data_IF_642673533883
#
_entry.id   IF_642673533883
#
_cell.length_a   1.000
_cell.length_b   1.000
_cell.length_c   1.000
_cell.angle_alpha   90.00
_cell.angle_beta   90.00
_cell.angle_gamma   90.00
#
_symmetry.space_group_name_H-M   'P 1'
#
loop_
_entity.id
_entity.type
_entity.pdbx_description
1 polymer ?
#
# COMPACT_ATOMS: atom_id res chain seq x y z
N UNK A 1 17.01 -18.14 6.88
CA UNK A 1 15.94 -18.50 6.74
C UNK A 1 15.08 -16.92 6.31
N UNK A 2 14.44 -16.32 5.50
CA UNK A 2 13.59 -15.22 5.23
C UNK A 2 12.55 -14.93 5.83
N UNK A 3 12.36 -14.02 6.44
CA UNK A 3 10.51 -14.36 7.22
C UNK A 3 9.31 -14.56 6.19
N UNK A 4 9.04 -14.35 5.44
CA UNK A 4 8.45 -14.48 3.98
C UNK A 4 8.51 -16.02 2.80
N UNK A 5 9.07 -16.86 3.68
CA UNK A 5 9.96 -17.87 2.63
C UNK A 5 8.75 -18.64 2.63
N UNK A 6 8.61 -19.03 1.03
CA UNK A 6 7.27 -20.18 -0.06
C UNK A 6 6.13 -19.19 0.63
N UNK A 7 5.89 -17.75 0.86
CA UNK A 7 4.56 -16.50 0.62
C UNK A 7 4.41 -16.34 -0.58
N UNK A 8 3.66 -16.11 -0.89
CA UNK A 8 3.19 -15.60 -2.29
C UNK A 8 2.60 -13.82 -1.78
N UNK A 9 3.35 -12.93 -2.14
CA UNK A 9 2.64 -11.67 -2.20
C UNK A 9 2.32 -10.88 -3.34
N UNK A 10 0.82 -10.59 -3.32
CA UNK A 10 0.32 -9.42 -4.09
C UNK A 10 0.75 -7.92 -4.18
N UNK A 11 1.24 -6.98 -4.79
CA UNK A 11 1.46 -5.50 -4.67
C UNK A 11 1.22 -4.79 -5.33
N UNK A 12 0.01 -3.53 -4.80
CA UNK A 12 -0.40 -2.93 -5.73
C UNK A 12 0.48 -1.82 -5.67
N UNK A 13 0.48 -0.38 -6.79
CA UNK A 13 1.53 0.64 -6.98
C UNK A 13 2.84 -0.08 -6.64
N UNK A 14 3.39 -1.06 -7.16
CA UNK A 14 4.29 -1.92 -6.75
C UNK A 14 5.55 -1.60 -7.96
N UNK A 15 5.17 -0.30 -8.71
CA UNK A 15 6.44 0.30 -9.86
C UNK A 15 7.35 1.64 -9.09
N UNK A 16 6.50 1.91 -8.32
CA UNK A 16 7.42 3.10 -7.52
C UNK A 16 7.30 3.17 -6.35
N UNK A 17 7.91 3.90 -5.18
CA UNK A 17 8.10 4.44 -3.84
C UNK A 17 7.58 3.10 -2.76
N UNK A 18 6.98 3.37 -2.10
CA UNK A 18 6.88 2.54 -0.78
C UNK A 18 6.39 1.38 -1.90
N UNK A 19 5.21 0.84 -2.28
CA UNK A 19 5.66 -0.15 -3.28
C UNK A 19 6.55 -1.21 -3.82
N UNK A 20 7.28 -0.78 -4.36
CA UNK A 20 8.56 -0.92 -4.93
C UNK A 20 9.49 -1.78 -3.97
N UNK A 21 9.51 -0.92 -2.83
CA UNK A 21 10.48 -1.17 -1.96
C UNK A 21 10.31 -1.88 -1.19
N UNK A 22 9.13 -2.53 -0.53
CA UNK A 22 8.47 -2.87 -0.47
C UNK A 22 8.30 -4.76 -1.04
N UNK A 23 8.06 -4.43 -2.70
CA UNK A 23 8.25 -5.82 -3.62
C UNK A 23 10.03 -6.34 -3.11
N UNK A 24 10.73 -5.35 -3.41
CA UNK A 24 11.80 -5.77 -3.32
C UNK A 24 12.09 -6.46 -1.73
N UNK A 25 12.25 -5.87 -0.78
CA UNK A 25 12.17 -6.38 0.72
C UNK A 25 11.26 -7.55 0.98
N UNK A 26 10.33 -8.04 0.27
CA UNK A 26 9.36 -9.03 1.15
C UNK A 26 10.38 -10.13 -0.11
N UNK A 27 10.74 -9.94 -1.16
CA UNK A 27 11.30 -10.49 -2.05
C UNK A 27 12.89 -11.42 -1.71
N UNK A 28 13.66 -9.88 -0.88
CA UNK A 28 14.71 -10.84 -0.16
C UNK A 28 14.29 -11.75 1.11
N UNK A 29 13.29 -11.46 1.38
CA UNK A 29 12.74 -12.39 2.48
C UNK A 29 12.22 -13.62 2.02
N UNK A 30 12.12 -14.07 1.22
CA UNK A 30 11.49 -15.48 0.55
C UNK A 30 10.11 -14.98 -0.34
N UNK A 31 9.64 -14.61 -0.45
CA UNK A 31 8.16 -14.64 -0.92
C UNK A 31 8.32 -14.14 -2.25
N UNK A 32 7.53 -15.06 -3.04
CA UNK A 32 6.94 -15.08 -4.36
C UNK A 32 6.26 -13.56 -4.63
N UNK A 33 6.74 -12.88 -5.67
CA UNK A 33 5.99 -11.37 -5.73
C UNK A 33 4.84 -10.99 -6.88
N UNK A 34 4.31 -10.92 -7.23
CA UNK A 34 2.74 -10.19 -8.15
C UNK A 34 2.93 -8.98 -7.81
N UNK A 35 3.43 -8.13 -8.97
CA UNK A 35 3.68 -6.91 -9.08
C UNK A 35 2.28 -5.95 -9.89
N UNK A 36 1.54 -5.78 -9.08
CA UNK A 36 0.59 -4.77 -9.88
C UNK A 36 0.46 -3.51 -10.06
N UNK A 37 0.73 -3.20 -11.25
CA UNK A 37 0.71 -1.40 -11.46
C UNK A 37 0.48 -1.18 -13.08
N UNK A 38 -0.30 0.44 -12.90
CA UNK A 38 -0.96 0.54 -13.97
C UNK A 38 0.38 0.80 -14.92
N UNK A 39 1.61 1.32 -14.41
CA UNK A 39 3.25 1.54 -15.34
C UNK A 39 3.50 0.09 -15.93
N UNK A 40 3.53 -0.33 -16.99
CA UNK A 40 4.03 -1.68 -17.19
C UNK A 40 5.23 -1.80 -17.51
N UNK A 41 6.25 -0.69 -18.08
CA UNK A 41 7.70 -0.20 -18.04
C UNK A 41 8.09 -0.59 -16.39
N UNK A 42 7.98 0.24 -15.87
CA UNK A 42 8.46 0.70 -14.46
C UNK A 42 7.97 -0.92 -13.71
N UNK A 43 6.82 -1.52 -14.12
CA UNK A 43 6.03 -2.69 -13.17
C UNK A 43 7.30 -4.10 -14.02
N UNK A 44 7.76 -4.07 -15.00
CA UNK A 44 9.14 -4.84 -15.86
C UNK A 44 10.01 -4.81 -15.03
N UNK A 45 9.96 -3.54 -14.80
CA UNK A 45 12.05 -3.38 -14.03
C UNK A 45 12.12 -3.74 -12.87
N UNK A 46 10.83 -3.85 -11.92
CA UNK A 46 11.15 -4.21 -10.47
C UNK A 46 10.73 -6.01 -10.92
N UNK A 47 10.42 -6.15 -11.38
CA UNK A 47 10.78 -8.02 -12.01
C UNK A 47 11.97 -8.20 -12.30
N UNK A 48 12.13 -7.61 -13.15
CA UNK A 48 13.59 -7.64 -13.64
C UNK A 48 14.84 -8.00 -12.12
N UNK A 49 14.29 -7.01 -11.51
CA UNK A 49 15.74 -6.58 -10.19
C UNK A 49 15.13 -7.69 -9.75
N UNK A 50 14.65 -8.22 -9.22
CA UNK A 50 14.11 -8.99 -8.50
C UNK A 50 14.19 -9.86 -8.88
N UNK A 51 14.60 -10.85 -9.70
CA UNK A 51 15.23 -11.81 -10.92
C UNK A 51 16.51 -11.92 -10.95
N UNK A 52 16.83 -10.53 -11.16
CA UNK A 52 18.49 -10.20 -10.78
C UNK A 52 19.28 -10.73 -9.70
N UNK A 53 18.34 -11.16 -8.29
CA UNK A 53 18.37 -11.04 -7.47
C UNK A 53 18.30 -12.79 -6.84
N UNK A 54 18.07 -13.28 -7.46
CA UNK A 54 17.09 -14.81 -7.89
C UNK A 54 15.80 -15.09 -7.10
N UNK A 55 15.14 -13.80 -6.66
CA UNK A 55 13.79 -13.63 -6.06
C UNK A 55 12.61 -14.69 -7.55
N UNK A 56 11.58 -14.99 -6.89
CA UNK A 56 10.90 -14.57 -7.98
C UNK A 56 9.68 -14.20 -8.22
N UNK A 57 9.50 -13.22 -9.30
CA UNK A 57 8.45 -12.06 -9.40
C UNK A 57 7.33 -12.42 -11.12
N UNK A 58 6.35 -11.74 -10.75
CA UNK A 58 5.44 -11.67 -12.46
C UNK A 58 4.86 -10.12 -12.26
N UNK A 59 4.92 -9.46 -13.28
CA UNK A 59 4.26 -8.19 -13.21
C UNK A 59 2.17 -8.36 -14.06
N UNK A 60 2.06 -8.00 -13.56
CA UNK A 60 0.66 -7.80 -14.01
C UNK A 60 -0.06 -6.47 -14.35
N UNK A 61 -0.21 -6.01 -15.35
CA UNK A 61 -0.93 -4.83 -15.88
C UNK A 61 -2.26 -4.55 -14.98
N UNK A 62 -2.44 -3.88 -14.17
CA UNK A 62 -3.39 -3.16 -12.97
C UNK A 62 -3.59 -1.65 -13.08
N UNK A 63 -5.12 -1.55 -13.59
CA UNK A 63 -5.55 -0.52 -12.84
C UNK A 63 -6.44 -1.05 -11.72
N UNK A 64 -6.12 -0.68 -10.51
CA UNK A 64 -7.29 -1.01 -9.32
C UNK A 64 -8.22 0.11 -9.13
N UNK A 65 -8.94 0.65 -10.07
CA UNK A 65 -10.21 1.31 -10.21
C UNK A 65 -11.29 0.19 -10.57
N UNK A 66 -10.75 -0.84 -11.65
CA UNK A 66 -11.43 -2.05 -12.13
C UNK A 66 -10.97 -3.11 -12.16
N UNK A 67 -12.32 -3.76 -11.77
CA UNK A 67 -12.92 -4.98 -10.78
C UNK A 67 -11.75 -6.28 -11.43
N UNK A 68 -12.44 -6.40 -13.22
CA UNK A 68 -11.55 -7.26 -13.86
C UNK A 68 -10.00 -7.09 -13.69
N UNK A 69 -9.29 -6.23 -14.01
CA UNK A 69 -8.05 -5.84 -13.76
C UNK A 69 -8.00 -6.16 -11.74
N UNK A 70 -8.59 -6.36 -11.15
CA UNK A 70 -8.02 -6.56 -9.60
C UNK A 70 -8.40 -8.20 -9.51
N UNK A 71 -9.42 -8.48 -10.05
CA UNK A 71 -9.49 -10.26 -10.37
C UNK A 71 -8.38 -10.86 -11.08
N UNK A 72 -8.00 -10.20 -12.37
CA UNK A 72 -6.76 -10.76 -13.03
C UNK A 72 -5.76 -11.26 -12.67
N UNK A 73 -5.31 -9.75 -11.38
CA UNK A 73 -4.10 -9.81 -10.50
C UNK A 73 -4.37 -11.14 -9.78
N UNK A 74 -5.27 -10.88 -8.83
CA UNK A 74 -5.28 -12.29 -7.91
C UNK A 74 -5.08 -13.89 -8.62
N UNK A 75 -5.78 -13.74 -9.85
CA UNK A 75 -5.76 -15.41 -10.50
C UNK A 75 -4.75 -15.31 -11.44
N UNK A 76 -3.62 -14.27 -11.34
CA UNK A 76 -2.30 -14.47 -11.73
C UNK A 76 -1.40 -15.20 -10.19
N UNK A 77 -1.59 -14.60 -8.96
CA UNK A 77 -1.25 -15.05 -8.19
C UNK A 77 -1.31 -16.36 -7.90
N UNK A 78 -2.19 -17.00 -8.17
CA UNK A 78 -2.50 -18.28 -7.84
C UNK A 78 -1.76 -19.65 -9.19
N UNK A 79 -1.99 -19.00 -10.07
CA UNK A 79 -1.93 -19.58 -11.35
C UNK A 79 0.06 -19.53 -11.61
N UNK A 80 0.55 -18.95 -11.00
CA UNK A 80 2.02 -18.46 -11.03
C UNK A 80 2.52 -18.75 -10.27
N UNK A 81 2.34 -19.09 -8.98
CA UNK A 81 2.81 -19.26 -7.40
C UNK A 81 1.63 -20.36 -6.53
N UNK A 82 0.67 -20.71 -6.84
CA UNK A 82 -0.16 -21.72 -6.41
C UNK A 82 -1.30 -20.88 -5.38
N UNK A 83 -1.10 -20.13 -4.92
CA UNK A 83 -1.87 -19.30 -3.74
C UNK A 83 -1.83 -17.72 -3.53
N UNK A 84 -2.04 -17.37 -2.76
CA UNK A 84 -1.71 -15.83 -1.65
C UNK A 84 -1.91 -16.16 -0.78
N UNK A 85 -1.05 -15.26 -0.17
CA UNK A 85 -0.87 -14.97 1.04
C UNK A 85 -0.90 -13.76 1.90
N UNK A 86 -0.96 -12.84 1.07
CA UNK A 86 -0.05 -11.27 1.73
C UNK A 86 -0.65 -10.85 0.30
N UNK A 87 -1.41 -9.79 0.94
CA UNK A 87 -2.00 -8.66 -0.11
C UNK A 87 -1.89 -7.30 0.27
N UNK A 88 -1.10 -6.67 -0.10
CA UNK A 88 -0.04 -5.18 0.01
C UNK A 88 -1.56 -4.00 -0.87
N UNK A 89 -2.17 -3.74 -0.47
CA UNK A 89 -3.16 -2.08 -1.01
C UNK A 89 -2.13 -1.40 -1.03
N UNK A 90 -0.91 -1.00 -1.70
CA UNK A 90 -0.49 0.22 -1.48
C UNK A 90 -0.81 1.10 -2.77
N UNK A 91 -1.53 1.12 -3.74
CA UNK A 91 -1.74 1.89 -5.15
C UNK A 91 -2.28 2.94 -4.15
N UNK A 92 -1.90 4.33 -4.34
CA UNK A 92 -2.87 5.60 -3.68
C UNK A 92 -2.49 6.81 -4.70
N UNK A 93 -3.37 7.97 -4.26
CA UNK A 93 -2.98 9.07 -4.92
C UNK A 93 -3.56 10.49 -4.52
N UNK A 94 -3.14 11.23 -4.16
CA UNK A 94 -3.15 12.36 -3.32
C UNK A 94 -3.62 13.96 -4.80
N UNK A 95 -4.83 14.50 -4.30
CA UNK A 95 -5.00 16.00 -4.81
C UNK A 95 -5.02 16.80 -3.83
N UNK A 96 -4.10 17.94 -4.41
CA UNK A 96 -4.00 18.95 -2.73
C UNK A 96 -5.31 20.42 -3.22
N UNK A 97 -6.26 20.12 -2.33
CA UNK A 97 -7.21 21.17 -2.94
C UNK A 97 -7.89 21.13 -1.43
N UNK A 98 -8.89 22.48 -1.20
CA UNK A 98 -9.93 22.42 0.10
C UNK A 98 -11.24 21.66 -0.91
N UNK A 99 -11.83 21.21 0.18
CA UNK A 99 -13.80 21.17 -0.13
C UNK A 99 -14.29 22.67 -1.26
N UNK A 100 -13.56 23.36 -0.97
CA UNK A 100 -14.29 24.54 -1.88
C UNK A 100 -14.05 24.50 -3.54
N UNK A 101 -12.33 24.04 -3.52
CA UNK A 101 -11.55 23.91 -4.89
C UNK A 101 -11.96 22.36 -5.50
N UNK A 102 -11.88 21.84 -5.03
CA UNK A 102 -11.92 20.38 -4.75
C UNK A 102 -13.52 20.33 -6.57
N UNK A 103 -12.95 19.44 -7.60
CA UNK A 103 -13.82 18.98 -8.14
C UNK A 103 -14.57 17.74 -8.17
N UNK A 104 -15.59 17.51 -8.77
CA UNK A 104 -16.34 15.98 -8.24
C UNK A 104 -15.49 15.07 -8.95
N UNK A 105 -15.32 15.34 -10.36
CA UNK A 105 -13.92 14.07 -10.50
C UNK A 105 -12.94 14.01 -10.32
N UNK A 106 -12.00 14.96 -9.46
CA UNK A 106 -11.01 14.97 -8.66
C UNK A 106 -11.24 13.93 -7.52
N UNK A 107 -12.63 13.93 -6.72
CA UNK A 107 -13.29 13.39 -5.45
C UNK A 107 -13.23 12.17 -5.96
N UNK A 108 -14.08 12.44 -7.07
CA UNK A 108 -14.35 10.31 -7.57
C UNK A 108 -12.91 9.74 -7.57
N UNK A 109 -11.72 10.14 -8.51
CA UNK A 109 -10.82 9.29 -8.61
C UNK A 109 -10.14 9.31 -7.24
N UNK A 110 -9.77 10.17 -6.53
CA UNK A 110 -9.74 9.51 -5.43
C UNK A 110 -10.07 8.26 -4.26
N UNK A 111 -11.17 8.56 -4.67
CA UNK A 111 -12.03 7.79 -3.45
C UNK A 111 -12.18 6.11 -4.49
N UNK A 112 -12.22 5.96 -5.86
CA UNK A 112 -11.58 5.49 -6.73
C UNK A 112 -10.70 4.10 -6.66
N UNK A 113 -9.60 5.23 -6.58
CA UNK A 113 -8.21 4.28 -6.44
C UNK A 113 -7.79 4.12 -5.25
N UNK A 114 -7.86 4.87 -3.91
CA UNK A 114 -7.69 4.55 -2.65
C UNK A 114 -8.67 3.79 -1.57
N UNK A 115 -9.76 4.00 -1.86
CA UNK A 115 -10.39 3.40 -0.96
C UNK A 115 -11.00 2.28 -1.93
N UNK A 116 -11.76 2.41 -3.25
CA UNK A 116 -12.51 1.35 -3.66
C UNK A 116 -11.83 0.37 -4.72
N UNK A 117 -10.34 0.56 -4.76
CA UNK A 117 -9.56 -0.24 -5.38
C UNK A 117 -9.06 -1.44 -4.29
N UNK A 118 -8.94 -0.99 -2.50
CA UNK A 118 -8.89 -1.98 -1.77
C UNK A 118 -10.04 -3.02 -1.31
N UNK A 119 -11.42 -2.29 -1.57
CA UNK A 119 -12.25 -3.07 -1.81
C UNK A 119 -12.42 -4.39 -3.00
N UNK A 120 -11.92 -3.90 -3.64
CA UNK A 120 -12.41 -4.39 -4.74
C UNK A 120 -10.91 -5.75 -5.16
N UNK A 121 -9.31 -5.33 -4.76
CA UNK A 121 -8.56 -6.28 -4.60
C UNK A 121 -8.80 -7.28 -3.35
N UNK A 122 -9.40 -6.82 -2.19
CA UNK A 122 -9.91 -7.93 -0.87
C UNK A 122 -11.18 -8.71 -0.97
N UNK A 123 -12.26 -8.12 -2.23
CA UNK A 123 -12.87 -8.89 -2.47
C UNK A 123 -12.67 -10.30 -3.37
N UNK A 124 -11.76 -10.50 -3.87
CA UNK A 124 -11.35 -11.34 -4.65
C UNK A 124 -10.17 -12.25 -4.59
N UNK A 125 -9.16 -11.62 -3.11
CA UNK A 125 -8.07 -12.23 -2.51
C UNK A 125 -8.72 -13.20 -1.23
N UNK A 126 -9.55 -12.41 -0.87
CA UNK A 126 -10.14 -13.10 0.53
C UNK A 126 -10.76 -14.70 0.05
N UNK A 127 -11.25 -14.63 -1.17
CA UNK A 127 -11.84 -16.35 -1.03
C UNK A 127 -10.47 -17.10 -1.18
N UNK A 128 -9.49 -16.68 -1.74
CA UNK A 128 -8.06 -17.44 -1.95
C UNK A 128 -7.23 -17.61 -0.76
N UNK A 129 -7.49 -16.65 0.13
CA UNK A 129 -6.63 -16.69 1.32
C UNK A 129 -7.56 -18.10 2.32
N UNK A 130 -8.77 -17.46 2.19
CA UNK A 130 -9.64 -18.65 3.22
C UNK A 130 -9.25 -19.80 2.61
N UNK A 131 -9.21 -20.28 1.49
CA UNK A 131 -8.94 -21.60 0.80
C UNK A 131 -7.55 -22.03 1.04
N UNK A 132 -6.81 -21.23 0.59
CA UNK A 132 -5.39 -21.24 1.45
C UNK A 132 -5.02 -21.37 2.84
N UNK A 133 -6.11 -21.60 3.49
CA UNK A 133 -6.01 -21.52 5.24
C UNK A 133 -5.72 -20.41 5.99
N UNK A 134 -5.61 -19.28 5.27
CA UNK A 134 -5.38 -17.89 5.94
C UNK A 134 -4.82 -17.11 4.64
N UNK A 135 -4.16 -15.50 5.54
CA UNK A 135 -3.35 -14.66 5.00
C UNK A 135 -3.35 -13.27 5.58
N UNK A 136 -2.51 -12.29 4.63
CA UNK A 136 -2.78 -10.93 5.71
C UNK A 136 -2.66 -10.13 4.73
N UNK A 137 -3.77 -8.88 5.11
CA UNK A 137 -4.06 -8.02 4.04
C UNK A 137 -3.46 -6.77 4.78
N UNK A 138 -2.24 -5.85 4.24
CA UNK A 138 -1.77 -4.87 4.71
C UNK A 138 -2.67 -3.61 3.43
N UNK A 139 -2.84 -2.25 4.28
CA UNK A 139 -3.64 -1.34 3.55
C UNK A 139 -2.95 0.09 3.95
N UNK A 140 -2.66 0.62 3.25
CA UNK A 140 -1.78 1.63 2.98
C UNK A 140 -2.79 2.85 3.10
N UNK A 141 -2.74 3.29 4.49
CA UNK A 141 -3.97 4.63 4.68
C UNK A 141 -2.95 5.93 4.76
N UNK A 142 -2.74 6.63 5.80
CA UNK A 142 -1.77 7.80 6.23
C UNK A 142 -1.34 8.24 7.65
N UNK A 143 -0.62 9.05 8.07
CA UNK A 143 -1.50 9.82 9.14
C UNK A 143 -2.19 10.51 8.81
N UNK A 144 -3.11 11.46 7.75
CA UNK A 144 -4.08 12.22 7.30
C UNK A 144 -5.46 11.69 7.04
N UNK A 145 -5.07 9.78 7.53
CA UNK A 145 -6.48 9.30 7.96
C UNK A 145 -6.46 8.78 9.24
N UNK A 146 -5.50 9.23 10.07
CA UNK A 146 -6.00 9.57 11.98
C UNK A 146 -6.39 11.17 12.13
N UNK A 147 -5.56 12.12 11.89
CA UNK A 147 -5.98 13.50 11.40
C UNK A 147 -6.32 14.44 10.49
N UNK A 148 -6.81 15.48 10.45
CA UNK A 148 -6.64 16.19 8.96
C UNK A 148 -5.87 17.17 8.74
N UNK A 149 -5.86 16.96 7.32
CA UNK A 149 -4.44 17.81 6.48
C UNK A 149 -5.16 18.97 5.85
N UNK A 150 -4.43 20.07 5.73
CA UNK A 150 -4.83 21.22 5.00
C UNK A 150 -4.96 20.88 3.47
N UNK A 151 -5.54 21.54 2.27
CA UNK A 151 -6.07 21.38 1.15
C UNK A 151 -5.69 19.96 0.97
N UNK A 152 -6.66 19.02 1.20
CA UNK A 152 -6.26 17.54 1.32
C UNK A 152 -7.82 16.92 1.46
N UNK A 153 -8.62 17.66 0.97
CA UNK A 153 -10.28 16.82 1.83
C UNK A 153 -10.50 15.65 0.79
N UNK A 154 -10.22 15.27 -0.37
CA UNK A 154 -10.44 13.73 -0.76
C UNK A 154 -9.36 12.57 -0.01
N UNK A 155 -8.27 13.13 0.31
CA UNK A 155 -7.32 12.62 0.44
C UNK A 155 -7.30 12.50 2.01
N UNK A 156 -7.56 12.75 2.59
CA UNK A 156 -7.62 12.90 4.43
C UNK A 156 -9.06 11.66 4.16
N UNK A 157 -10.80 12.34 4.06
CA UNK A 157 -11.53 11.40 3.78
C UNK A 157 -11.15 10.10 3.59
N UNK A 158 -10.68 9.81 2.07
CA UNK A 158 -10.34 8.44 1.30
C UNK A 158 -9.49 7.66 2.54
N UNK A 159 -8.30 8.21 3.39
CA UNK A 159 -7.59 7.32 4.08
C UNK A 159 -8.04 7.44 5.33
N UNK A 160 -8.92 7.78 5.80
CA UNK A 160 -10.12 7.68 6.95
C UNK A 160 -10.56 6.94 6.81
N UNK A 161 -11.27 6.51 5.63
CA UNK A 161 -12.06 5.23 5.32
C UNK A 161 -11.45 4.12 5.21
N UNK A 162 -10.40 4.10 4.58
CA UNK A 162 -9.12 2.52 4.81
C UNK A 162 -8.75 2.50 6.36
N UNK A 163 -8.72 3.20 7.19
CA UNK A 163 -8.68 3.17 8.62
C UNK A 163 -10.12 2.10 9.04
N UNK A 164 -10.81 2.42 8.99
CA UNK A 164 -12.65 1.97 9.07
C UNK A 164 -12.74 0.56 8.31
N UNK A 165 -12.51 1.00 6.82
CA UNK A 165 -12.58 -0.89 6.06
C UNK A 165 -11.81 -1.98 7.21
N UNK A 166 -10.67 -1.12 7.12
CA UNK A 166 -9.11 -2.03 7.26
C UNK A 166 -9.79 -2.79 9.02
N UNK A 167 -10.66 -2.20 9.94
CA UNK A 167 -10.85 -2.73 10.91
C UNK A 167 -12.43 -3.60 10.51
N UNK A 168 -13.50 -3.31 10.02
CA UNK A 168 -14.49 -4.06 9.12
C UNK A 168 -13.90 -5.34 9.30
N UNK A 169 -12.98 -5.15 8.15
CA UNK A 169 -12.24 -6.60 7.60
C UNK A 169 -11.28 -7.45 8.72
N UNK A 170 -11.20 -7.02 9.86
CA UNK A 170 -10.34 -7.67 10.31
C UNK A 170 -11.45 -8.17 11.54
N UNK A 171 -12.67 -7.68 11.79
CA UNK A 171 -13.78 -8.59 12.06
C UNK A 171 -14.36 -9.56 11.32
N UNK A 172 -14.88 -9.15 10.58
CA UNK A 172 -15.44 -10.15 9.33
C UNK A 172 -14.65 -11.72 8.65
N UNK A 173 -13.32 -11.05 8.74
CA UNK A 173 -12.50 -12.50 7.85
C UNK A 173 -11.47 -12.79 9.44
N UNK A 174 -11.23 -12.34 10.64
CA UNK A 174 -10.66 -13.14 11.17
C UNK A 174 -10.87 -14.29 12.06
N UNK A 175 -12.08 -14.41 11.71
CA UNK A 175 -12.40 -16.15 11.81
C UNK A 175 -11.87 -16.95 10.61
N UNK A 176 -11.76 -16.27 9.80
CA UNK A 176 -11.00 -17.13 8.43
C UNK A 176 -9.31 -17.56 8.55
N UNK A 177 -8.75 -16.49 9.21
CA UNK A 177 -7.80 -16.63 9.76
C UNK A 177 -6.97 -15.66 8.52
N UNK A 178 -7.52 -14.37 7.91
CA UNK A 178 -7.28 -13.47 7.92
C UNK A 178 -6.93 -11.70 8.27
N UNK A 179 -5.74 -11.56 9.09
CA UNK A 179 -5.67 -10.63 9.54
C UNK A 179 -5.24 -9.56 8.70
N UNK A 180 -5.94 -8.26 8.98
CA UNK A 180 -6.39 -7.20 8.13
C UNK A 180 -5.89 -5.66 8.75
N UNK A 181 -5.08 -4.95 8.55
CA UNK A 181 -3.87 -3.95 9.27
C UNK A 181 -3.69 -3.01 8.23
N UNK A 182 -3.68 -1.77 8.09
CA UNK A 182 -3.39 -0.73 7.78
C UNK A 182 -1.98 0.02 8.38
N UNK A 183 -0.98 0.34 6.96
CA UNK A 183 0.17 1.62 7.96
C UNK A 183 -0.50 2.64 7.10
N UNK A 184 -0.06 3.96 8.50
CA UNK A 184 0.01 5.15 8.12
C UNK A 184 1.09 5.80 8.12
N UNK A 185 1.76 5.77 7.03
CA UNK A 185 2.62 6.73 6.94
C UNK A 185 2.81 8.75 7.35
N UNK A 186 3.64 9.09 7.70
CA UNK A 186 3.71 10.50 7.50
C UNK A 186 4.63 10.36 6.08
N UNK A 187 5.06 11.80 5.97
CA UNK A 187 6.18 12.32 4.91
C UNK A 187 6.97 11.15 4.63
N UNK A 188 7.01 10.68 3.45
CA UNK A 188 7.90 9.76 2.89
C UNK A 188 8.33 10.25 1.38
N UNK A 189 9.92 9.89 1.61
CA UNK A 189 10.14 10.58 -0.01
C UNK A 189 9.95 9.60 -0.68
N UNK A 190 9.38 10.37 -1.41
CA UNK A 190 8.99 9.45 -3.05
C UNK A 190 8.04 10.54 -4.19
N UNK A 191 7.99 10.08 -4.83
CA UNK A 191 7.51 10.87 -6.61
C UNK A 191 6.30 11.57 -6.05
N UNK A 192 5.20 10.76 -5.11
CA UNK A 192 3.99 11.62 -4.54
C UNK A 192 4.21 12.79 -3.88
N UNK A 193 5.34 12.63 -2.54
CA UNK A 193 5.71 13.76 -1.73
C UNK A 193 5.85 14.98 -2.54
N UNK A 194 7.49 15.02 -3.35
CA UNK A 194 7.53 16.07 -4.79
C UNK A 194 6.75 16.53 -5.40
N UNK A 195 5.47 16.01 -5.96
CA UNK A 195 4.28 16.18 -6.55
C UNK A 195 3.29 16.98 -5.86
N UNK A 196 3.09 16.70 -4.67
CA UNK A 196 2.34 17.91 -3.99
C UNK A 196 3.01 19.18 -3.27
N UNK A 197 4.58 19.12 -3.40
CA UNK A 197 5.23 20.27 -3.62
C UNK A 197 4.42 21.29 -4.54
N UNK A 198 4.67 20.78 -6.02
CA UNK A 198 3.92 21.07 -7.16
C UNK A 198 3.10 21.88 -7.05
N UNK A 199 1.88 21.02 -6.58
CA UNK A 199 0.24 20.76 -7.04
C UNK A 199 0.39 22.36 -5.97
N UNK A 200 0.76 22.49 -4.85
CA UNK A 200 0.90 23.23 -4.01
C UNK A 200 1.61 24.48 -4.04
N UNK A 201 2.34 24.57 -5.73
CA UNK A 201 3.52 25.93 -6.32
C UNK A 201 4.04 26.38 -5.10
N UNK A 202 5.22 25.04 -4.10
CA UNK A 202 6.07 25.38 -3.26
C UNK A 202 7.37 24.79 -4.04
N UNK A 203 8.64 25.94 -3.65
CA UNK A 203 9.74 24.96 -4.04
C UNK A 203 9.80 24.24 -3.05
N UNK A 204 10.29 22.82 -3.90
CA UNK A 204 11.14 21.54 -3.81
C UNK A 204 11.37 20.88 -2.22
N UNK A 205 12.78 22.02 -2.27
CA UNK A 205 13.70 22.14 -1.02
C UNK A 205 13.40 22.45 0.34
N UNK A 206 12.43 23.34 0.39
CA UNK A 206 11.22 24.20 1.39
C UNK A 206 10.51 23.45 2.04
N UNK A 207 9.83 22.41 0.72
CA UNK A 207 9.10 21.98 1.60
C UNK A 207 8.98 20.43 2.08
N UNK A 208 10.35 19.78 1.62
CA UNK A 208 10.96 18.51 2.11
C UNK A 208 11.25 19.09 3.35
N UNK A 209 12.05 20.21 3.51
CA UNK A 209 12.60 20.49 5.11
C UNK A 209 11.68 20.88 6.02
N UNK A 210 10.08 21.28 5.59
CA UNK A 210 9.30 21.02 6.20
C UNK A 210 8.79 19.42 6.44
N UNK A 211 8.95 19.06 5.47
CA UNK A 211 8.15 17.67 6.16
C UNK A 211 9.08 16.86 6.66
N UNK A 212 10.73 17.42 7.21
CA UNK A 212 11.38 16.58 7.56
C UNK A 212 11.36 17.11 9.38
N UNK A 213 10.70 18.43 9.39
CA UNK A 213 10.36 18.74 10.99
C UNK A 213 9.21 18.14 11.62
N UNK A 214 9.60 16.89 12.13
CA UNK A 214 9.25 15.60 13.00
C UNK A 214 10.20 15.74 14.12
N UNK A 215 9.56 14.52 15.59
CA UNK A 215 10.53 14.31 15.94
C UNK A 215 11.56 13.62 15.91
N UNK A 216 11.89 12.80 14.81
CA UNK A 216 13.01 11.84 14.86
C UNK A 216 14.17 12.86 13.46
N UNK A 217 13.26 14.32 13.10
CA UNK A 217 14.44 15.13 12.30
C UNK A 217 14.50 14.89 10.92
N UNK A 218 13.70 13.88 10.01
CA UNK A 218 13.89 13.52 9.05
C UNK A 218 12.24 13.28 7.98
N UNK A 219 12.86 13.20 6.62
CA UNK A 219 11.83 12.75 6.22
C UNK A 219 11.94 10.86 6.44
N UNK A 220 10.59 10.37 5.98
CA UNK A 220 10.47 9.00 6.33
C UNK A 220 11.57 8.21 4.70
N UNK A 221 12.25 7.45 4.93
CA UNK A 221 12.66 6.76 3.49
C UNK A 221 11.08 5.34 2.64
N UNK A 222 11.12 5.23 1.79
CA UNK A 222 10.48 4.08 1.15
C UNK A 222 10.56 2.95 1.95
N UNK A 223 11.91 2.46 2.66
CA UNK A 223 12.63 1.30 2.95
C UNK A 223 11.82 1.20 4.44
N UNK A 224 11.45 2.48 5.57
CA UNK A 224 10.64 2.79 6.91
C UNK A 224 9.51 2.26 6.47
N UNK A 225 9.09 2.36 5.63
CA UNK A 225 7.36 1.96 5.67
C UNK A 225 7.84 0.42 5.31
N UNK A 226 8.47 0.08 4.51
CA UNK A 226 8.65 -1.24 3.77
C UNK A 226 8.72 -2.46 4.85
N UNK A 227 9.65 -2.10 5.41
CA UNK A 227 9.68 -2.43 7.10
C UNK A 227 8.66 -2.77 8.08
N UNK A 228 7.85 -1.53 8.31
CA UNK A 228 6.66 -1.59 8.44
C UNK A 228 5.68 -2.72 7.71
N UNK A 229 5.81 -2.95 6.69
CA UNK A 229 4.94 -3.41 5.49
C UNK A 229 5.51 -4.87 6.24
N UNK A 230 6.31 -4.78 6.30
CA UNK A 230 7.34 -6.47 6.56
C UNK A 230 6.76 -7.55 7.41
N UNK A 231 6.63 -6.27 9.00
CA UNK A 231 6.60 -6.81 10.18
C UNK A 231 5.19 -7.31 10.23
N UNK A 232 3.83 -6.14 9.40
CA UNK A 232 2.43 -6.85 9.26
C UNK A 232 2.43 -7.71 8.51
N UNK A 233 3.35 -8.23 7.07
CA UNK A 233 3.40 -9.63 6.33
C UNK A 233 3.59 -10.81 7.04
N UNK A 234 4.20 -10.98 7.89
CA UNK A 234 4.73 -12.01 8.72
C UNK A 234 4.33 -12.47 10.06
N UNK A 235 4.99 -13.63 10.72
CA UNK A 235 4.45 -14.33 11.66
C UNK A 235 4.87 -13.42 12.99
N UNK A 236 5.24 -12.59 12.83
CA UNK A 236 6.03 -11.58 14.26
C UNK A 236 4.59 -10.47 14.53
N UNK A 237 3.48 -10.40 14.10
CA UNK A 237 2.43 -9.78 14.09
C UNK A 237 1.23 -10.90 13.94
N UNK A 238 1.10 -11.90 13.91
CA UNK A 238 0.67 -13.44 14.17
C UNK A 238 -0.70 -12.95 14.93
N UNK A 239 -0.89 -11.64 16.37
CA UNK A 239 -1.54 -11.67 17.05
C UNK A 239 -2.07 -10.57 16.66
N UNK A 240 -1.88 -9.83 15.36
CA UNK A 240 -2.12 -8.12 15.14
C UNK A 240 -2.94 -7.89 14.09
N UNK A 241 -4.30 -7.46 14.64
CA UNK A 241 -5.15 -7.37 13.13
C UNK A 241 -6.40 -6.12 13.92
N UNK A 242 -6.80 -5.47 12.73
CA UNK A 242 -7.43 -4.21 12.98
C UNK A 242 -6.71 -2.99 13.33
N UNK A 243 -5.59 -3.01 13.53
CA UNK A 243 -4.65 -2.20 13.86
C UNK A 243 -4.23 -1.10 12.50
N UNK A 244 -4.06 0.00 13.45
CA UNK A 244 -3.10 0.87 12.55
C UNK A 244 -1.77 1.79 12.84
N UNK A 245 -0.97 1.10 12.33
CA UNK A 245 0.24 1.36 12.63
C UNK A 245 1.04 2.70 11.77
N UNK A 246 1.32 3.48 12.70
CA UNK A 246 0.92 4.89 12.77
C UNK A 246 3.41 4.75 12.55
N UNK A 247 3.49 5.09 10.79
CA UNK A 247 5.22 5.29 10.50
C UNK A 247 5.43 6.64 10.46
N UNK A 248 5.61 7.83 10.99
CA UNK A 248 5.79 9.36 10.75
C UNK A 248 6.83 9.75 11.35
N UNK A 249 7.49 9.49 11.99
CA UNK A 249 8.80 9.63 12.91
C UNK A 249 8.32 10.42 14.00
N UNK A 250 7.30 10.23 14.45
CA UNK A 250 6.70 10.88 15.30
C UNK A 250 5.67 12.03 14.92
N UNK A 251 5.29 12.22 13.91
CA UNK A 251 4.67 13.33 13.37
C UNK A 251 2.82 13.99 14.06
N UNK A 252 2.99 12.74 14.34
CA UNK A 252 1.15 12.72 15.15
C UNK A 252 1.61 12.68 16.96
N UNK A 253 2.55 12.83 17.51
CA UNK A 253 2.86 12.20 18.68
C UNK A 253 2.42 13.85 19.47
#
# INVERSE_FOLDING_TARGET
MGQLEEKTALITGAASGIGRAAALLFAQEGASIVSADIDAERGKDIVNEIERLNGKAHFVPCDVTRADHCQNAVEHAVQRFGGLDILFNNAGIIVRQSVVELGETDWDRVMDVNVKSIFLMSKYAIPVMRSGGGGTIINTSSGWGVVGGPQAAAYCASKGAVVLLTRSMAIDFGPDRVRVNCICPGDTDTSMLRDEARQMRREEDEFMADAANRPLGRVGTTEDIAKAALFLASDQSSFVTGTSLIVDGGGLA
#
